data_IF_300583400306
#
_entry.id   IF_300583400306
#
_cell.length_a   1.000
_cell.length_b   1.000
_cell.length_c   1.000
_cell.angle_alpha   90.00
_cell.angle_beta   90.00
_cell.angle_gamma   90.00
#
_symmetry.space_group_name_H-M   'P 1'
#
loop_
_entity.id
_entity.type
_entity.pdbx_description
1 polymer ?
#
# COMPACT_ATOMS: atom_id res chain seq x y z
N UNK A 1 -19.78 19.24 3.57
CA UNK A 1 -18.36 18.64 2.72
C UNK A 1 -17.64 18.83 3.70
N UNK A 2 -16.66 17.63 4.57
CA UNK A 2 -15.53 17.73 5.32
C UNK A 2 -14.81 17.55 4.54
N UNK A 3 -13.67 18.91 4.74
CA UNK A 3 -12.44 18.85 4.14
C UNK A 3 -12.01 17.59 5.21
N UNK A 4 -10.93 16.51 4.06
CA UNK A 4 -9.93 15.72 4.71
C UNK A 4 -9.00 16.61 5.10
N UNK A 5 -8.82 16.67 7.00
CA UNK A 5 -7.59 17.18 7.37
C UNK A 5 -6.76 16.40 7.48
N UNK A 6 -5.39 16.42 7.05
CA UNK A 6 -4.36 16.09 6.55
C UNK A 6 -3.77 15.06 8.23
N UNK A 7 -4.20 15.85 9.05
CA UNK A 7 -4.02 15.02 10.25
C UNK A 7 -5.03 13.52 10.21
N UNK A 8 -5.99 13.00 9.70
CA UNK A 8 -6.62 12.13 9.51
C UNK A 8 -6.11 11.08 8.48
N UNK A 9 -5.21 11.57 7.92
CA UNK A 9 -4.65 10.56 6.27
C UNK A 9 -3.40 10.25 6.67
N UNK A 10 -2.96 8.64 6.34
CA UNK A 10 -1.85 8.10 6.46
C UNK A 10 -1.59 7.85 4.63
N UNK A 11 -0.15 7.99 4.48
CA UNK A 11 0.20 7.58 3.10
C UNK A 11 1.65 6.56 2.82
N UNK A 12 0.94 5.79 2.12
CA UNK A 12 2.21 4.96 1.73
C UNK A 12 3.02 5.32 0.10
N UNK A 13 3.84 5.83 0.24
CA UNK A 13 4.52 6.50 -1.10
C UNK A 13 5.29 5.38 -1.71
N UNK A 14 5.62 5.63 -3.31
CA UNK A 14 5.97 4.54 -3.84
C UNK A 14 7.07 4.04 -4.11
N UNK A 15 8.21 5.45 -3.21
CA UNK A 15 9.33 4.79 -2.91
C UNK A 15 9.40 5.53 -1.10
N UNK A 16 10.18 4.36 -0.75
CA UNK A 16 9.98 4.41 1.05
C UNK A 16 11.67 4.85 1.33
N UNK A 17 11.60 5.74 2.25
CA UNK A 17 12.72 6.11 2.93
C UNK A 17 12.93 5.58 3.94
N UNK A 18 14.72 5.04 4.37
CA UNK A 18 14.98 4.58 5.54
C UNK A 18 15.91 4.86 5.97
N UNK A 19 16.04 5.15 7.17
CA UNK A 19 17.29 5.84 8.17
C UNK A 19 17.92 4.77 8.54
N UNK A 20 18.99 5.47 8.66
CA UNK A 20 20.49 4.70 9.26
C UNK A 20 20.45 4.40 10.88
N UNK A 21 19.17 3.44 11.29
CA UNK A 21 19.05 3.73 12.69
C UNK A 21 17.84 1.95 12.56
N UNK A 22 18.29 1.41 14.07
CA UNK A 22 17.15 0.00 14.43
C UNK A 22 16.33 0.41 13.38
N UNK A 23 15.28 -0.80 13.06
CA UNK A 23 14.05 -1.23 12.35
C UNK A 23 13.06 -0.35 13.09
N UNK A 24 13.29 -1.17 14.81
CA UNK A 24 12.36 -0.18 15.72
C UNK A 24 12.09 1.29 15.57
N UNK A 25 13.28 2.10 15.75
CA UNK A 25 13.34 3.85 15.30
C UNK A 25 12.77 4.02 13.47
N UNK A 26 12.92 3.06 12.52
CA UNK A 26 12.26 3.26 11.93
C UNK A 26 10.90 3.35 11.65
N UNK A 27 10.56 2.35 12.08
CA UNK A 27 9.23 2.09 11.91
C UNK A 27 8.45 2.85 13.64
N UNK A 28 9.13 3.51 14.83
CA UNK A 28 8.32 4.59 15.51
C UNK A 28 8.62 5.79 14.87
N UNK A 29 9.04 6.44 14.28
CA UNK A 29 9.63 7.93 13.60
C UNK A 29 9.04 8.92 14.79
N UNK A 30 7.97 9.39 14.98
CA UNK A 30 7.80 10.27 15.90
C UNK A 30 6.90 10.06 17.16
N UNK A 31 6.23 8.84 16.62
CA UNK A 31 5.30 8.00 17.64
C UNK A 31 5.60 6.90 18.15
N UNK A 32 6.11 6.70 19.31
CA UNK A 32 6.34 5.61 19.86
C UNK A 32 5.50 4.44 20.27
N UNK A 33 5.41 2.97 19.36
CA UNK A 33 4.74 2.18 19.36
C UNK A 33 5.46 1.20 20.62
N UNK A 34 4.33 0.28 20.96
CA UNK A 34 4.85 -1.09 22.07
C UNK A 34 5.51 -2.13 20.49
N UNK A 35 6.32 -2.78 21.52
CA UNK A 35 6.96 -3.75 20.39
C UNK A 35 6.12 -4.59 20.03
N UNK A 36 4.77 -5.17 20.80
CA UNK A 36 4.07 -6.26 19.80
C UNK A 36 3.15 -5.64 19.06
N UNK A 37 2.77 -3.82 18.77
CA UNK A 37 2.15 -3.54 17.40
C UNK A 37 3.15 -3.41 16.37
N UNK A 38 4.51 -3.34 16.50
CA UNK A 38 5.50 -2.73 15.61
C UNK A 38 6.30 -4.39 14.94
N UNK A 39 6.11 -5.35 15.97
CA UNK A 39 6.14 -6.91 15.38
C UNK A 39 4.97 -7.42 14.54
N UNK A 40 3.93 -6.93 15.15
CA UNK A 40 2.78 -7.13 14.17
C UNK A 40 2.57 -6.30 12.86
N UNK A 41 2.93 -4.81 12.64
CA UNK A 41 3.21 -4.39 11.99
C UNK A 41 4.16 -4.97 10.78
N UNK A 42 5.27 -5.98 11.23
CA UNK A 42 6.54 -6.57 10.93
C UNK A 42 5.72 -7.81 10.25
N UNK A 43 4.76 -8.53 10.75
CA UNK A 43 4.25 -9.74 10.48
C UNK A 43 2.93 -8.98 9.53
N UNK A 44 2.25 -8.35 8.91
CA UNK A 44 1.89 -7.84 8.17
C UNK A 44 2.43 -7.46 6.85
N UNK A 45 3.56 -7.38 6.80
CA UNK A 45 4.23 -6.89 5.53
C UNK A 45 5.30 -8.12 5.29
N UNK A 46 4.99 -9.14 6.14
CA UNK A 46 6.06 -10.67 5.79
C UNK A 46 7.61 -10.38 6.09
N UNK A 47 7.71 -9.77 6.98
CA UNK A 47 9.01 -9.74 7.27
C UNK A 47 9.29 -10.14 9.46
N UNK A 48 8.94 -11.18 9.42
CA UNK A 48 8.59 -11.45 11.15
C UNK A 48 10.12 -12.03 11.30
N UNK A 49 11.30 -11.98 9.91
CA UNK A 49 12.72 -13.06 10.89
C UNK A 49 13.27 -11.21 11.29
N UNK A 50 12.61 -10.15 11.11
CA UNK A 50 13.62 -9.08 11.51
C UNK A 50 13.61 -9.19 12.97
N UNK A 51 14.72 -8.63 13.14
CA UNK A 51 14.24 -8.16 15.06
C UNK A 51 14.11 -6.37 14.90
N UNK A 52 13.73 -6.02 16.12
CA UNK A 52 13.27 -4.67 16.20
C UNK A 52 14.52 -3.95 16.68
N UNK A 53 15.26 -4.56 17.07
CA UNK A 53 16.65 -3.83 17.42
C UNK A 53 18.18 -3.87 16.41
N UNK A 54 17.66 -4.52 15.13
CA UNK A 54 18.77 -4.70 13.97
C UNK A 54 18.76 -3.30 13.78
N UNK A 55 19.99 -3.28 13.02
CA UNK A 55 20.38 -1.72 12.12
C UNK A 55 19.82 -2.12 11.43
N UNK A 56 19.88 -1.25 10.62
CA UNK A 56 19.81 -0.86 9.03
C UNK A 56 21.05 0.01 8.78
N UNK A 57 21.72 -0.08 7.54
CA UNK A 57 22.95 0.70 7.69
C UNK A 57 23.08 1.68 6.30
N UNK A 58 23.57 2.30 6.25
CA UNK A 58 23.24 3.09 4.92
C UNK A 58 22.41 3.91 4.11
N UNK A 59 21.27 3.93 4.12
CA UNK A 59 19.89 3.94 3.21
C UNK A 59 20.01 2.68 2.85
N UNK A 60 19.87 1.82 3.77
CA UNK A 60 19.40 0.35 3.78
C UNK A 60 20.09 -0.38 3.09
N UNK A 61 21.22 0.12 2.51
CA UNK A 61 22.08 -1.01 2.20
C UNK A 61 22.33 -2.89 1.87
N UNK A 62 22.16 -2.86 3.17
CA UNK A 62 22.05 -3.72 3.97
C UNK A 62 20.85 -4.78 3.74
N UNK A 63 19.53 -4.36 2.95
CA UNK A 63 18.24 -4.58 2.64
C UNK A 63 17.90 -4.62 0.98
N UNK A 64 16.99 -5.42 0.80
CA UNK A 64 16.78 -5.42 -0.32
C UNK A 64 16.08 -4.21 -0.55
N UNK A 65 15.86 -3.88 -2.29
CA UNK A 65 14.66 -3.06 -2.17
C UNK A 65 13.14 -3.31 -2.23
N UNK A 66 13.02 -4.41 -2.17
CA UNK A 66 11.26 -4.63 -1.57
C UNK A 66 11.01 -5.04 0.34
N UNK A 67 12.67 -5.42 0.70
CA UNK A 67 12.51 -4.91 2.12
C UNK A 67 12.05 -3.48 2.75
N UNK A 68 12.70 -2.62 1.85
CA UNK A 68 12.44 -1.37 2.12
C UNK A 68 11.27 -0.61 1.92
N UNK A 69 10.81 -1.31 0.71
CA UNK A 69 9.72 -0.68 0.52
C UNK A 69 8.64 -0.96 1.76
N UNK A 70 8.80 -2.61 1.84
CA UNK A 70 7.82 -3.27 3.21
C UNK A 70 8.09 -2.71 4.57
N UNK A 71 9.18 -2.51 5.15
CA UNK A 71 9.37 -1.82 6.39
C UNK A 71 8.92 -0.35 6.31
N UNK A 72 9.20 0.48 4.93
CA UNK A 72 7.92 1.36 4.74
C UNK A 72 6.30 1.44 4.62
N UNK A 73 6.03 0.52 4.46
CA UNK A 73 4.33 0.19 4.91
C UNK A 73 4.36 -0.38 6.14
N UNK A 74 5.16 -1.17 6.30
CA UNK A 74 4.88 -1.41 8.19
C UNK A 74 4.89 -0.18 8.99
N UNK A 75 5.48 0.72 9.07
CA UNK A 75 5.94 1.65 9.35
C UNK A 75 4.61 2.97 9.07
N UNK A 76 4.04 3.12 8.38
CA UNK A 76 2.87 3.58 8.21
C UNK A 76 1.39 2.88 8.51
N UNK A 77 1.65 1.50 8.32
CA UNK A 77 0.54 0.64 8.99
C UNK A 77 0.66 0.91 10.87
N UNK A 78 1.81 0.96 11.54
CA UNK A 78 1.80 1.21 12.93
C UNK A 78 1.79 2.79 12.91
N UNK A 79 0.99 3.51 12.36
CA UNK A 79 0.35 4.93 12.45
C UNK A 79 -0.70 5.28 11.58
N UNK A 80 -1.26 3.49 11.50
CA UNK A 80 -2.62 4.07 10.91
C UNK A 80 -3.11 4.85 11.32
N UNK A 81 -4.12 5.52 10.35
CA UNK A 81 -5.25 6.77 10.44
C UNK A 81 -6.70 6.50 9.48
N UNK A 82 -7.63 6.96 9.85
CA UNK A 82 -8.82 7.12 9.60
C UNK A 82 -9.06 6.89 7.89
N UNK A 83 -7.76 7.07 7.11
CA UNK A 83 -7.90 7.28 5.46
C UNK A 83 -6.33 6.89 5.20
N UNK A 84 -6.22 5.79 4.43
CA UNK A 84 -5.09 5.39 3.89
C UNK A 84 -4.99 5.48 2.36
N UNK A 85 -3.99 6.36 1.65
CA UNK A 85 -3.60 6.38 0.70
C UNK A 85 -2.43 5.78 0.17
N UNK A 86 -2.30 4.48 -0.84
CA UNK A 86 -2.03 3.92 -1.66
C UNK A 86 -1.25 4.64 -2.98
N UNK A 87 -0.29 4.56 -3.09
CA UNK A 87 0.48 5.03 -4.59
C UNK A 87 1.79 4.09 -4.92
N UNK A 88 0.39 3.27 -5.70
CA UNK A 88 1.67 1.89 -6.41
C UNK A 88 2.74 1.84 -5.60
N UNK A 89 2.23 0.79 -4.72
CA UNK A 89 3.00 0.98 -3.32
C UNK A 89 3.56 -0.45 -3.23
N UNK A 90 3.23 -1.06 -4.71
CA UNK A 90 4.06 -2.36 -4.49
C UNK A 90 4.68 -2.41 -5.81
N UNK A 91 5.50 -1.96 -6.54
CA UNK A 91 5.55 -1.95 -7.87
C UNK A 91 7.54 -2.27 -7.75
N UNK A 92 7.93 -2.30 -6.45
CA UNK A 92 9.40 -2.75 -5.86
C UNK A 92 9.30 -4.52 -5.64
N UNK A 93 7.84 -4.94 -5.47
CA UNK A 93 7.92 -6.10 -4.99
C UNK A 93 7.77 -7.35 -6.07
N UNK A 94 7.77 -8.61 -6.01
CA UNK A 94 7.69 -9.28 -6.63
C UNK A 94 6.10 -9.79 -6.41
N UNK A 95 6.05 -10.62 -7.39
CA UNK A 95 4.08 -10.57 -8.05
C UNK A 95 3.63 -11.41 -6.76
N UNK A 96 3.94 -12.37 -6.06
CA UNK A 96 3.71 -13.14 -4.82
C UNK A 96 3.15 -12.62 -3.69
N UNK A 97 4.54 -11.39 -3.47
CA UNK A 97 4.35 -10.55 -1.88
C UNK A 97 3.35 -9.69 -2.21
N UNK A 98 3.76 -8.85 -3.49
CA UNK A 98 3.07 -7.78 -3.47
C UNK A 98 1.11 -8.01 -3.97
N UNK A 99 0.66 -8.93 -4.28
CA UNK A 99 -0.67 -9.76 -3.88
C UNK A 99 -0.86 -9.83 -2.29
N UNK A 100 -0.21 -10.68 -1.59
CA UNK A 100 -0.80 -10.62 -0.48
C UNK A 100 -0.54 -9.41 0.42
N UNK A 101 0.38 -8.53 0.38
CA UNK A 101 0.33 -6.77 0.62
C UNK A 101 -0.57 -5.87 0.17
N UNK A 102 -1.12 -6.42 -0.69
CA UNK A 102 -2.75 -5.22 -1.53
C UNK A 102 -3.68 -6.25 -0.86
N UNK A 103 -3.86 -7.25 -0.98
CA UNK A 103 -4.62 -8.17 -0.12
C UNK A 103 -5.17 -7.65 1.31
N UNK A 104 -3.91 -7.87 2.19
CA UNK A 104 -4.28 -7.34 3.66
C UNK A 104 -4.47 -6.02 3.78
N UNK A 105 -4.03 -5.25 3.01
CA UNK A 105 -4.46 -3.77 3.15
C UNK A 105 -5.73 -3.54 2.68
N UNK A 106 -6.52 -4.26 1.83
CA UNK A 106 -8.06 -4.18 1.32
C UNK A 106 -8.83 -4.91 1.94
N UNK A 107 -8.10 -5.69 3.09
CA UNK A 107 -9.00 -6.31 3.82
C UNK A 107 -9.11 -5.40 4.98
N UNK A 108 -8.37 -4.46 5.51
CA UNK A 108 -8.55 -3.51 6.64
C UNK A 108 -10.22 -2.79 6.45
N UNK A 109 -10.85 -2.88 7.95
CA UNK A 109 -12.17 -2.82 7.75
C UNK A 109 -12.87 -1.48 8.16
N UNK A 110 -11.52 -1.18 8.97
CA UNK A 110 -12.11 0.22 10.07
C UNK A 110 -11.33 1.87 9.07
N UNK A 111 -10.83 1.35 7.69
CA UNK A 111 -10.23 2.57 6.95
C UNK A 111 -10.74 3.11 6.11
N UNK A 112 -10.73 4.12 5.67
CA UNK A 112 -10.89 4.22 4.27
C UNK A 112 -9.64 3.88 3.10
N UNK A 113 -9.63 3.11 2.45
CA UNK A 113 -8.24 2.68 1.36
C UNK A 113 -8.30 3.53 0.02
N UNK A 114 -7.59 4.49 -0.18
CA UNK A 114 -7.65 5.00 -1.50
C UNK A 114 -6.33 4.24 -2.50
N UNK A 115 -6.69 3.77 -3.57
CA UNK A 115 -5.98 3.19 -4.06
C UNK A 115 -5.15 2.95 -5.21
N UNK A 116 -3.82 3.66 -5.98
CA UNK A 116 -3.56 4.29 -6.91
C UNK A 116 -2.31 3.32 -7.43
N UNK A 117 -3.37 2.34 -8.61
CA UNK A 117 -2.29 0.97 -9.36
C UNK A 117 -2.40 1.36 -10.79
N UNK A 118 -1.56 0.06 -10.86
CA UNK A 118 -1.41 0.27 -13.35
C UNK A 118 -1.78 -1.26 -13.12
N UNK A 119 -1.96 -1.92 -12.08
CA UNK A 119 -1.71 -3.49 -11.85
C UNK A 119 -3.48 -3.45 -11.85
N UNK A 120 -3.69 -5.00 -13.06
CA UNK A 120 -5.14 -5.16 -13.03
C UNK A 120 -5.55 -6.00 -12.79
N UNK A 121 -4.65 -7.07 -11.85
CA UNK A 121 -5.36 -8.41 -11.32
C UNK A 121 -6.90 -8.47 -10.66
N UNK A 122 -7.34 -9.23 -11.39
CA UNK A 122 -8.71 -9.57 -10.99
C UNK A 122 -9.08 -9.65 -10.09
N UNK A 123 -8.06 -10.58 -9.09
CA UNK A 123 -8.52 -11.18 -7.74
C UNK A 123 -8.87 -9.52 -6.76
N UNK A 124 -7.51 -8.68 -7.26
CA UNK A 124 -7.38 -7.63 -6.30
C UNK A 124 -8.74 -6.46 -6.00
N UNK A 125 -8.78 -6.23 -7.92
CA UNK A 125 -9.75 -5.42 -8.55
C UNK A 125 -11.40 -5.41 -8.08
N UNK A 126 -11.33 -7.04 -7.74
CA UNK A 126 -12.86 -7.36 -7.16
C UNK A 126 -13.05 -6.67 -5.73
N UNK A 127 -12.24 -6.79 -4.78
CA UNK A 127 -12.41 -6.28 -3.53
C UNK A 127 -12.24 -4.75 -3.22
N UNK A 128 -12.09 -4.15 -4.23
CA UNK A 128 -12.67 -2.36 -4.40
C UNK A 128 -14.46 -2.23 -4.60
N UNK A 129 -14.42 -1.49 -3.67
CA UNK A 129 -16.25 -1.04 -3.08
C UNK A 129 -16.38 -0.16 -4.80
N UNK A 130 -15.42 0.69 -5.17
CA UNK A 130 -15.43 1.43 -6.27
C UNK A 130 -14.29 1.60 -7.50
N UNK A 131 -14.62 1.72 -8.13
CA UNK A 131 -13.14 1.66 -9.20
C UNK A 131 -13.39 3.65 -10.10
N UNK A 132 -12.25 3.93 -9.81
CA UNK A 132 -12.65 5.64 -10.71
C UNK A 132 -11.38 5.34 -11.67
N UNK A 133 -12.35 5.75 -12.87
CA UNK A 133 -10.91 5.58 -14.03
C UNK A 133 -10.86 6.84 -14.41
N UNK A 134 -9.53 7.14 -14.36
CA UNK A 134 -9.08 8.92 -14.83
C UNK A 134 -8.58 8.78 -16.88
N UNK A 135 -9.11 9.29 -17.12
CA UNK A 135 -8.27 9.53 -18.66
C UNK A 135 -8.50 11.50 -18.44
N UNK A 136 -6.95 12.00 -19.04
CA UNK A 136 -6.97 13.21 -19.84
C UNK A 136 -7.40 14.11 -17.87
N UNK A 137 -7.13 13.75 -16.77
CA UNK A 137 -7.46 14.27 -15.43
C UNK A 137 -8.73 14.62 -14.93
N UNK A 138 -9.54 13.30 -15.94
CA UNK A 138 -10.30 13.74 -15.73
C UNK A 138 -11.68 12.26 -14.99
N UNK A 139 -12.51 12.24 -14.58
CA UNK A 139 -13.15 10.81 -14.03
C UNK A 139 -14.21 10.11 -15.65
N UNK A 140 -14.06 9.30 -15.92
CA UNK A 140 -14.02 9.15 -17.17
C UNK A 140 -15.53 7.59 -17.04
N UNK A 141 -14.94 7.04 -16.17
CA UNK A 141 -15.61 5.96 -15.68
C UNK A 141 -15.95 5.31 -13.95
N UNK A 142 -16.50 5.28 -13.16
CA UNK A 142 -16.80 5.14 -12.04
C UNK A 142 -17.85 3.71 -11.93
N UNK A 143 -17.20 2.82 -10.83
CA UNK A 143 -17.98 1.55 -10.53
C UNK A 143 -17.62 0.30 -9.98
N UNK A 144 -18.67 -0.76 -9.51
CA UNK A 144 -17.38 -1.99 -9.06
C UNK A 144 -17.04 -2.68 -10.56
N UNK A 145 -16.05 -3.62 -9.79
CA UNK A 145 -15.39 -3.98 -10.97
C UNK A 145 -16.44 -5.03 -12.34
N UNK A 146 -17.48 -5.50 -11.85
CA UNK A 146 -18.39 -6.57 -12.58
C UNK A 146 -18.87 -4.99 -13.58
N UNK A 147 -19.33 -3.90 -13.03
CA UNK A 147 -20.05 -3.13 -13.45
C UNK A 147 -19.49 -2.28 -14.82
N UNK A 148 -18.36 -2.31 -14.39
CA UNK A 148 -16.80 -1.82 -15.69
C UNK A 148 -16.67 -2.74 -16.51
N UNK A 149 -17.06 -3.89 -16.19
CA UNK A 149 -16.15 -5.08 -17.50
C UNK A 149 -17.99 -5.65 -18.21
N UNK A 150 -18.95 -5.16 -17.46
CA UNK A 150 -20.24 -5.25 -18.51
C UNK A 150 -20.43 -4.00 -19.65
N UNK A 151 -19.57 -2.50 -19.19
CA UNK A 151 -19.87 -2.00 -19.70
C UNK A 151 -18.88 -1.62 -20.73
N UNK A 152 -17.81 -2.39 -20.82
CA UNK A 152 -16.96 -2.63 -22.02
C UNK A 152 -16.30 -1.66 -22.18
N UNK A 153 -16.10 -0.66 -21.55
CA UNK A 153 -16.05 0.96 -22.05
C UNK A 153 -13.86 1.25 -21.39
N UNK A 154 -13.68 2.09 -21.34
CA UNK A 154 -12.47 2.42 -20.99
C UNK A 154 -11.24 1.78 -20.06
N UNK A 155 -12.40 1.26 -19.01
CA UNK A 155 -11.31 0.02 -18.21
C UNK A 155 -11.53 -1.11 -19.07
N UNK A 156 -12.75 -1.52 -19.40
CA UNK A 156 -12.89 -2.59 -19.99
C UNK A 156 -11.01 -2.86 -21.39
N UNK A 157 -11.33 -1.79 -21.97
CA UNK A 157 -10.32 -1.63 -23.01
C UNK A 157 -9.07 -1.63 -22.12
N UNK A 158 -8.79 -0.94 -21.07
CA UNK A 158 -7.27 -0.73 -20.74
C UNK A 158 -6.88 -2.39 -20.18
N UNK A 159 -7.87 -2.84 -19.57
CA UNK A 159 -7.49 -4.32 -18.70
C UNK A 159 -7.39 -5.52 -19.87
N UNK A 160 -8.03 -5.50 -20.79
CA UNK A 160 -7.94 -6.35 -21.69
C UNK A 160 -6.37 -5.82 -23.01
N UNK A 161 -6.26 -4.56 -23.09
CA UNK A 161 -5.10 -4.68 -24.04
C UNK A 161 -3.57 -5.03 -23.47
N UNK A 162 -3.76 -4.61 -21.96
CA UNK A 162 -2.23 -4.94 -20.76
C UNK A 162 -2.43 -6.79 -20.98
N UNK A 163 -3.00 -7.71 -21.07
CA UNK A 163 -2.87 -9.06 -21.56
C UNK A 163 -2.62 -9.62 -22.79
N UNK A 164 -2.13 -8.85 -23.59
CA UNK A 164 -1.61 -8.59 -25.04
C UNK A 164 0.23 -8.58 -24.90
#
# INVERSE_FOLDING_TARGET
>A
MSVLDSKNVSMIHQESHIFDDTIRNNLNMELVQTDETLLKCMEFVDLPEFKLDQNICEDGSNLSGGQVQRIGIARTIAHLKEVLLCDEITASLDAQTAIEIENRILDLKEETVLYVTHKYFDETLKKFDCILVFKQGRIVEQGSFEELMKNKGDFFSLKTHLIN
#
